data_IF_779595430887
#
_entry.id   IF_779595430887
#
_cell.length_a   1.000
_cell.length_b   1.000
_cell.length_c   1.000
_cell.angle_alpha   90.00
_cell.angle_beta   90.00
_cell.angle_gamma   90.00
#
_symmetry.space_group_name_H-M   'P 1'
#
loop_
_entity.id
_entity.type
_entity.pdbx_description
1 polymer ?
#
# COMPACT_ATOMS: atom_id res chain seq x y z
N UNK A 1 -7.80 24.95 1.03
CA UNK A 1 -7.12 24.13 1.48
C UNK A 1 -6.61 24.01 1.87
N UNK A 2 -6.28 23.96 1.85
CA UNK A 2 -5.88 23.64 2.18
C UNK A 2 -5.20 23.27 2.21
N UNK A 3 -4.08 23.69 3.18
CA UNK A 3 -3.19 22.54 4.13
C UNK A 3 -3.39 21.25 4.44
N UNK A 4 -4.77 21.49 5.37
CA UNK A 4 -4.67 20.21 5.48
C UNK A 4 -4.93 18.92 4.27
N UNK A 5 -5.88 19.49 3.32
CA UNK A 5 -5.45 18.01 2.33
C UNK A 5 -4.16 18.04 1.62
N UNK A 6 -3.58 18.78 1.94
CA UNK A 6 -1.78 18.19 1.42
C UNK A 6 -1.31 17.47 2.26
N UNK A 7 -1.45 17.59 3.71
CA UNK A 7 -1.10 16.89 4.70
C UNK A 7 -1.81 15.67 4.73
N UNK A 8 -2.61 14.95 4.55
CA UNK A 8 -3.26 14.23 4.69
C UNK A 8 -3.30 13.31 3.52
N UNK A 9 -3.27 14.07 2.21
CA UNK A 9 -2.64 13.51 0.99
C UNK A 9 -1.07 12.56 0.95
N UNK A 10 -0.62 13.28 1.80
CA UNK A 10 0.98 12.86 2.10
C UNK A 10 1.17 12.11 2.76
N UNK A 11 0.44 11.98 4.28
CA UNK A 11 0.44 11.11 5.07
C UNK A 11 0.20 9.55 4.18
N UNK A 12 -1.10 9.52 3.44
CA UNK A 12 -1.56 8.14 3.04
C UNK A 12 -0.96 7.73 2.05
N UNK A 13 0.14 8.57 1.37
CA UNK A 13 0.95 8.22 0.36
C UNK A 13 2.08 7.57 1.29
N UNK A 14 2.66 8.07 2.68
CA UNK A 14 3.42 7.42 3.38
C UNK A 14 3.06 6.22 3.87
N UNK A 15 1.57 6.02 4.30
CA UNK A 15 1.56 5.31 4.67
C UNK A 15 1.11 4.07 3.92
N UNK A 16 0.96 4.57 2.66
CA UNK A 16 0.61 2.96 1.83
C UNK A 16 2.20 2.48 1.42
N UNK A 17 3.09 3.42 1.15
CA UNK A 17 4.38 3.48 1.14
C UNK A 17 5.63 2.40 2.32
N UNK A 18 4.88 2.65 3.30
CA UNK A 18 5.51 1.90 4.40
C UNK A 18 4.92 0.67 4.87
N UNK A 19 3.48 0.37 4.51
CA UNK A 19 3.14 -0.58 4.19
C UNK A 19 2.90 -1.99 3.46
N UNK A 20 3.65 -1.06 1.82
CA UNK A 20 4.31 -2.09 1.62
C UNK A 20 5.62 -2.73 1.58
N UNK A 21 6.60 -2.00 2.40
CA UNK A 21 7.45 -2.72 2.61
C UNK A 21 7.06 -3.89 3.82
N UNK A 22 6.16 -3.38 4.38
CA UNK A 22 5.86 -4.48 5.65
C UNK A 22 5.07 -5.59 4.92
N UNK A 23 4.23 -5.41 4.03
CA UNK A 23 3.93 -6.66 3.63
C UNK A 23 5.01 -7.98 2.77
N UNK A 24 5.99 -7.48 2.49
CA UNK A 24 7.16 -7.78 2.08
C UNK A 24 7.84 -8.29 3.11
N UNK A 25 8.02 -7.50 4.09
CA UNK A 25 8.70 -8.27 5.68
C UNK A 25 8.24 -9.47 6.66
N UNK A 26 6.79 -8.95 6.11
CA UNK A 26 5.75 -10.00 6.82
C UNK A 26 5.46 -11.52 6.17
N UNK A 27 6.08 -11.31 4.91
CA UNK A 27 5.93 -12.65 3.98
C UNK A 27 7.25 -13.23 3.98
N UNK A 28 8.65 -12.74 4.56
CA UNK A 28 9.74 -12.95 4.53
C UNK A 28 10.46 -12.79 2.77
N UNK A 29 9.98 -12.00 2.15
CA UNK A 29 10.08 -11.78 0.89
C UNK A 29 11.22 -10.49 1.15
N UNK A 30 12.30 -10.11 0.63
CA UNK A 30 12.99 -9.57 -0.10
C UNK A 30 13.02 -8.35 -0.45
N UNK A 31 12.72 -6.96 0.31
CA UNK A 31 12.12 -5.43 -0.54
C UNK A 31 12.60 -4.35 -1.28
N UNK A 32 12.96 -4.62 -2.67
CA UNK A 32 13.88 -3.80 -3.24
C UNK A 32 13.76 -2.49 -3.68
N UNK A 33 12.77 -1.84 -3.10
CA UNK A 33 12.34 -0.92 -3.31
C UNK A 33 11.06 -0.36 -3.85
N UNK A 34 10.20 0.48 -3.71
CA UNK A 34 8.56 0.67 -4.03
C UNK A 34 8.54 -0.04 -5.69
N UNK A 35 9.04 0.59 -6.65
CA UNK A 35 9.21 0.49 -8.16
C UNK A 35 9.14 -1.16 -8.19
N UNK A 36 10.12 -2.01 -7.69
CA UNK A 36 10.25 -3.23 -7.85
C UNK A 36 9.25 -4.41 -6.83
N UNK A 37 9.06 -3.37 -5.98
CA UNK A 37 7.45 -4.08 -5.51
C UNK A 37 6.53 -4.44 -5.47
N UNK A 38 5.83 -3.20 -6.34
CA UNK A 38 4.79 -3.19 -6.45
C UNK A 38 4.36 -4.07 -7.85
N UNK A 39 6.08 -4.47 -8.91
CA UNK A 39 5.98 -5.47 -10.27
C UNK A 39 5.78 -6.62 -9.81
N UNK A 40 6.81 -7.05 -8.73
CA UNK A 40 6.48 -8.27 -7.56
C UNK A 40 4.97 -8.76 -7.39
N UNK A 41 4.52 -7.80 -6.60
CA UNK A 41 3.37 -8.05 -5.74
C UNK A 41 2.60 -8.48 -7.51
N UNK A 42 2.45 -7.42 -8.27
CA UNK A 42 0.91 -7.63 -9.30
C UNK A 42 1.50 -9.08 -9.67
N UNK A 43 2.71 -10.04 -9.61
CA UNK A 43 2.81 -10.95 -10.25
C UNK A 43 2.56 -12.06 -9.02
N UNK A 44 2.93 -12.07 -7.89
CA UNK A 44 2.92 -13.30 -6.89
C UNK A 44 1.28 -12.77 -5.95
N UNK A 45 1.25 -11.27 -6.53
CA UNK A 45 -0.57 -11.60 -5.43
C UNK A 45 -1.40 -10.50 -6.15
N UNK A 46 -2.01 -10.92 -6.96
CA UNK A 46 -2.74 -10.41 -8.03
C UNK A 46 -4.16 -9.19 -7.08
N UNK A 47 -4.05 -10.24 -6.05
CA UNK A 47 -5.79 -9.49 -5.38
C UNK A 47 -4.76 -8.42 -4.26
N UNK A 48 -4.03 -8.74 -3.86
CA UNK A 48 -3.14 -7.82 -3.51
C UNK A 48 -2.83 -6.60 -4.32
N UNK A 49 -2.37 -6.82 -4.94
CA UNK A 49 -2.22 -5.82 -6.31
C UNK A 49 -3.18 -4.75 -6.58
N UNK A 50 -4.10 -5.53 -6.38
CA UNK A 50 -5.63 -4.60 -6.97
C UNK A 50 -5.85 -3.94 -5.88
N UNK A 51 -6.26 -4.56 -4.41
CA UNK A 51 -5.99 -3.83 -3.33
C UNK A 51 -5.37 -2.54 -2.51
N UNK A 52 -3.64 -2.61 -3.19
CA UNK A 52 -2.59 -1.57 -3.43
C UNK A 52 -3.08 -0.50 -4.11
N UNK A 53 -3.60 -0.95 -5.13
CA UNK A 53 -3.92 -0.28 -6.75
C UNK A 53 -4.90 0.82 -6.40
N UNK A 54 -5.98 0.36 -5.83
CA UNK A 54 -7.11 0.92 -5.48
C UNK A 54 -7.04 1.61 -4.23
N UNK A 55 -6.12 1.37 -3.21
CA UNK A 55 -5.87 2.33 -2.17
C UNK A 55 -5.36 3.59 -2.73
N UNK A 56 -4.09 3.39 -3.45
CA UNK A 56 -3.44 4.14 -4.31
C UNK A 56 -4.07 5.21 -5.05
N UNK A 57 -5.41 4.81 -6.00
CA UNK A 57 -6.35 5.61 -6.46
C UNK A 57 -7.09 6.49 -5.68
N UNK A 58 -7.81 5.72 -4.94
CA UNK A 58 -9.02 6.58 -4.38
C UNK A 58 -8.80 6.77 -3.07
N UNK A 59 -7.24 6.59 -2.51
CA UNK A 59 -6.81 7.34 -1.03
C UNK A 59 -7.99 7.58 0.00
N UNK A 60 -9.34 6.34 0.09
CA UNK A 60 -9.92 6.46 0.90
C UNK A 60 -9.93 5.79 2.10
N UNK A 61 -10.63 6.22 3.13
CA UNK A 61 -9.93 5.45 4.39
C UNK A 61 -10.23 3.65 4.55
N UNK A 62 -11.71 3.75 3.61
CA UNK A 62 -11.84 2.46 3.49
C UNK A 62 -11.05 1.25 2.80
N UNK A 63 -10.31 2.12 1.47
CA UNK A 63 -9.38 1.21 0.41
C UNK A 63 -8.25 1.28 1.18
N UNK A 64 -7.81 2.21 1.75
CA UNK A 64 -6.47 1.95 2.55
C UNK A 64 -6.61 0.71 4.02
N UNK A 65 -8.05 0.55 4.47
CA UNK A 65 -8.02 -0.14 5.46
C UNK A 65 -8.02 -1.57 5.10
N UNK A 66 -9.02 -1.90 3.82
CA UNK A 66 -8.95 -3.10 3.27
C UNK A 66 -7.54 -3.30 3.27
N UNK A 67 -6.46 -2.67 2.53
CA UNK A 67 -5.03 -2.90 1.72
C UNK A 67 -4.21 -3.54 3.20
N UNK A 68 -4.79 -2.70 4.36
CA UNK A 68 -3.70 -2.90 5.34
C UNK A 68 -4.23 -4.12 5.71
N UNK A 69 -5.64 -4.13 6.06
CA UNK A 69 -6.13 -5.57 6.61
C UNK A 69 -5.36 -6.68 5.97
N UNK A 70 -5.18 -6.38 4.62
CA UNK A 70 -4.76 -7.87 3.56
C UNK A 70 -3.00 -7.45 3.93
N UNK A 71 -2.09 -6.73 4.39
CA UNK A 71 -1.06 -6.65 4.30
C UNK A 71 -1.02 -7.77 5.62
N UNK A 72 -1.44 -7.55 7.01
CA UNK A 72 -1.51 -8.04 7.94
C UNK A 72 -2.26 -9.37 8.55
N UNK A 73 -2.82 -9.96 7.04
CA UNK A 73 -3.40 -11.61 6.99
C UNK A 73 -4.95 -11.46 7.72
N UNK A 74 -5.39 -10.43 7.98
CA UNK A 74 -6.32 -10.74 8.60
C UNK A 74 -7.37 -10.57 8.16
#
# INVERSE_FOLDING_TARGET
>A
MEKGDDEAHYRAVMLLAESLEDYFTLRDQFYFGSKKAIKQLKTIDPQGYALFHQAMSLRSDGAIRSWIDHVMGI
#
